data_IF_740824721146
#
_entry.id   IF_740824721146
#
_cell.length_a   1.000
_cell.length_b   1.000
_cell.length_c   1.000
_cell.angle_alpha   90.00
_cell.angle_beta   90.00
_cell.angle_gamma   90.00
#
_symmetry.space_group_name_H-M   'P 1'
#
loop_
_entity.id
_entity.type
_entity.pdbx_description
1 polymer ?
#
# COMPACT_ATOMS: atom_id res chain seq x y z
N UNK A 1 9.29 -10.59 -14.48
CA UNK A 1 9.42 -10.01 -13.44
C UNK A 1 9.36 -8.23 -13.47
N UNK A 2 10.28 -7.40 -13.90
CA UNK A 2 10.44 -5.83 -14.40
C UNK A 2 8.86 -5.41 -14.00
N UNK A 3 8.00 -5.71 -15.40
CA UNK A 3 6.84 -5.28 -15.46
C UNK A 3 5.68 -5.30 -14.93
N UNK A 4 5.90 -6.82 -13.65
CA UNK A 4 4.77 -6.97 -12.88
C UNK A 4 5.41 -6.09 -11.08
N UNK A 5 6.71 -5.65 -11.52
CA UNK A 5 6.54 -4.46 -10.47
C UNK A 5 6.54 -3.14 -10.63
N UNK A 6 6.42 -2.58 -12.25
CA UNK A 6 5.99 -1.52 -12.59
C UNK A 6 4.22 -1.45 -12.35
N UNK A 7 3.73 -2.75 -12.71
CA UNK A 7 1.95 -2.77 -12.66
C UNK A 7 1.72 -2.50 -10.79
N UNK A 8 2.25 -3.09 -10.23
CA UNK A 8 2.08 -2.56 -8.10
C UNK A 8 2.74 -1.26 -7.81
N UNK A 9 3.97 -0.91 -8.85
CA UNK A 9 4.13 0.53 -8.19
C UNK A 9 2.54 1.66 -9.33
N UNK A 10 2.23 1.32 -10.29
CA UNK A 10 1.16 2.16 -10.53
C UNK A 10 0.44 1.99 -9.88
N UNK A 11 -0.29 0.97 -9.57
CA UNK A 11 -1.73 0.21 -8.53
C UNK A 11 -1.31 0.83 -7.41
N UNK A 12 -0.21 0.71 -6.75
CA UNK A 12 0.01 1.85 -5.37
C UNK A 12 -0.61 2.90 -5.29
N UNK A 13 0.90 3.95 -6.52
CA UNK A 13 0.33 5.51 -6.46
C UNK A 13 -1.05 6.02 -6.61
N UNK A 14 -1.87 4.82 -7.63
CA UNK A 14 -3.33 5.38 -8.18
C UNK A 14 -3.93 5.20 -6.58
N UNK A 15 -3.94 4.44 -5.91
CA UNK A 15 -4.98 3.93 -4.74
C UNK A 15 -4.67 5.19 -3.54
N UNK A 16 -3.29 5.72 -3.58
CA UNK A 16 -2.83 6.81 -2.30
C UNK A 16 -2.72 7.98 -3.11
N UNK A 17 -3.92 8.22 -4.50
CA UNK A 17 -4.32 9.43 -4.76
C UNK A 17 -5.65 9.84 -3.74
N UNK A 18 -6.52 8.95 -3.64
CA UNK A 18 -7.63 9.26 -3.17
C UNK A 18 -7.53 9.24 -1.81
N UNK A 19 -6.55 8.81 -1.18
CA UNK A 19 -6.67 8.98 0.40
C UNK A 19 -5.95 10.06 0.51
N UNK A 20 -5.17 10.74 -0.21
CA UNK A 20 -4.37 12.15 -0.14
C UNK A 20 -5.44 13.31 -0.31
N UNK A 21 -6.28 13.43 -1.29
CA UNK A 21 -7.76 13.99 -1.79
C UNK A 21 -8.64 13.92 -0.22
N UNK A 22 -8.91 12.91 0.10
CA UNK A 22 -9.57 12.55 1.61
C UNK A 22 -8.64 13.73 2.67
N UNK A 23 -7.64 13.47 2.61
CA UNK A 23 -6.86 13.90 3.73
C UNK A 23 -6.83 15.31 3.49
N UNK A 24 -6.73 15.77 2.46
CA UNK A 24 -6.79 17.21 2.39
C UNK A 24 -7.83 18.30 2.68
N UNK A 25 -9.02 17.54 2.19
CA UNK A 25 -10.37 18.29 2.63
C UNK A 25 -10.68 18.36 4.40
N UNK A 26 -10.25 16.86 4.87
CA UNK A 26 -10.57 16.67 6.41
C UNK A 26 -9.78 18.08 6.74
N UNK A 27 -8.37 18.61 6.05
CA UNK A 27 -7.48 19.35 6.82
C UNK A 27 -8.31 20.71 7.14
N UNK A 28 -9.04 21.00 5.52
CA UNK A 28 -9.03 22.22 5.21
C UNK A 28 -10.41 22.57 6.36
N UNK A 29 -11.27 21.72 6.38
CA UNK A 29 -13.01 22.15 6.75
C UNK A 29 -13.32 20.97 8.15
N UNK A 30 -12.00 20.48 8.25
CA UNK A 30 -12.20 19.59 9.86
C UNK A 30 -13.62 18.30 9.51
N UNK A 31 -14.40 18.39 8.61
CA UNK A 31 -15.29 17.30 8.50
C UNK A 31 -15.58 16.95 7.39
N UNK A 32 -15.23 15.72 6.37
CA UNK A 32 -15.21 15.73 5.02
C UNK A 32 -17.04 15.50 5.00
N UNK A 33 -17.84 16.35 4.06
CA UNK A 33 -18.90 16.64 3.80
C UNK A 33 -19.35 15.38 2.85
N UNK A 34 -20.63 15.15 3.18
CA UNK A 34 -21.30 13.99 1.74
C UNK A 34 -20.89 14.44 0.26
N UNK A 35 -21.15 15.47 0.06
CA UNK A 35 -20.82 16.05 -1.22
C UNK A 35 -19.57 16.16 -1.61
N UNK A 36 -18.23 16.72 -0.82
CA UNK A 36 -17.06 16.65 -0.89
C UNK A 36 -16.63 14.61 -1.14
N UNK A 37 -17.01 13.48 -0.63
CA UNK A 37 -16.77 12.49 -0.64
C UNK A 37 -16.92 12.11 -1.89
N UNK A 38 -18.20 12.66 -2.42
CA UNK A 38 -18.90 12.24 -3.42
C UNK A 38 -17.64 12.66 -4.70
N UNK A 39 -17.18 14.38 -4.64
CA UNK A 39 -16.58 14.77 -5.41
C UNK A 39 -15.36 13.62 -5.55
N UNK A 40 -14.78 13.34 -4.64
CA UNK A 40 -13.37 12.57 -4.09
C UNK A 40 -13.43 11.13 -4.81
N UNK A 41 -14.80 10.27 -4.43
CA UNK A 41 -14.92 9.30 -5.45
C UNK A 41 -15.35 9.50 -6.85
N UNK A 42 -15.52 10.94 -7.17
CA UNK A 42 -16.30 10.30 -8.91
C UNK A 42 -14.87 10.75 -9.50
N UNK A 43 -13.84 11.84 -8.86
CA UNK A 43 -12.00 12.13 -9.28
C UNK A 43 -11.58 10.82 -9.32
N UNK A 44 -11.41 9.88 -8.20
CA UNK A 44 -11.29 8.84 -8.12
C UNK A 44 -11.22 7.76 -8.77
N UNK A 45 -12.43 7.39 -9.66
CA UNK A 45 -12.88 6.36 -10.67
C UNK A 45 -11.75 6.34 -11.35
N UNK A 46 -11.74 7.13 -12.16
CA UNK A 46 -10.07 6.58 -13.31
C UNK A 46 -9.12 6.04 -13.02
N UNK A 47 -8.75 6.76 -11.45
CA UNK A 47 -7.90 5.65 -10.73
C UNK A 47 -7.51 4.77 -10.24
N UNK A 48 -8.97 4.56 -9.71
CA UNK A 48 -9.22 3.19 -9.33
C UNK A 48 -8.98 1.79 -10.32
N UNK A 49 -9.90 2.52 -11.33
CA UNK A 49 -10.17 1.55 -12.11
C UNK A 49 -8.44 1.26 -13.01
N UNK A 50 -7.74 2.02 -13.14
CA UNK A 50 -5.94 1.85 -13.26
C UNK A 50 -5.62 0.40 -12.32
N UNK A 51 -5.75 1.04 -11.37
CA UNK A 51 -5.07 0.76 -9.85
C UNK A 51 -5.67 -1.02 -9.99
N UNK A 52 -7.00 -1.28 -9.93
CA UNK A 52 -7.43 -2.38 -10.01
C UNK A 52 -6.63 -3.58 -11.30
N UNK A 53 -6.78 -2.61 -12.37
CA UNK A 53 -5.91 -3.29 -13.29
C UNK A 53 -4.58 -3.80 -13.15
N UNK A 54 -4.44 -2.47 -12.49
CA UNK A 54 -2.72 -3.20 -12.27
C UNK A 54 -2.65 -3.88 -11.02
N UNK A 55 -3.22 -4.09 -10.34
CA UNK A 55 -2.82 -5.30 -9.41
C UNK A 55 -3.94 -6.78 -9.93
N UNK A 56 -4.85 -6.17 -10.92
CA UNK A 56 -5.22 -7.75 -11.70
C UNK A 56 -4.16 -8.52 -12.50
N UNK A 57 -3.13 -7.32 -13.31
CA UNK A 57 -1.96 -8.09 -13.68
C UNK A 57 -1.02 -7.98 -13.71
N UNK A 58 -0.98 -7.57 -12.07
CA UNK A 58 0.41 -8.10 -11.01
C UNK A 58 -0.11 -9.49 -10.38
N UNK A 59 -1.16 -9.27 -9.84
CA UNK A 59 -1.26 -11.20 -9.52
C UNK A 59 -1.74 -12.18 -10.31
N UNK A 60 -2.49 -11.75 -11.37
CA UNK A 60 -2.47 -12.35 -12.67
C UNK A 60 -1.02 -13.12 -13.72
N UNK A 61 -0.76 -11.95 -13.65
CA UNK A 61 0.70 -12.86 -14.00
C UNK A 61 1.98 -13.02 -13.24
N UNK A 62 2.06 -12.55 -11.93
CA UNK A 62 2.77 -12.63 -11.33
C UNK A 62 3.12 -14.18 -10.45
N UNK A 63 2.27 -14.67 -10.23
CA UNK A 63 1.94 -15.58 -10.15
C UNK A 63 2.88 -16.81 -10.54
N UNK A 64 3.20 -16.48 -12.24
CA UNK A 64 4.42 -16.87 -13.03
C UNK A 64 5.47 -17.19 -12.84
N UNK A 65 6.12 -15.99 -11.49
CA UNK A 65 6.96 -15.87 -11.16
C UNK A 65 7.33 -15.88 -9.64
N UNK A 66 6.14 -15.61 -8.92
CA UNK A 66 6.51 -16.05 -7.80
C UNK A 66 5.10 -16.62 -6.55
N UNK A 67 5.59 -16.95 -5.64
CA UNK A 67 4.61 -17.69 -4.79
C UNK A 67 3.51 -16.46 -4.33
N UNK A 68 1.95 -16.64 -3.87
CA UNK A 68 1.28 -15.68 -3.83
C UNK A 68 1.57 -15.21 -2.16
N UNK A 69 2.10 -15.87 -1.59
CA UNK A 69 2.41 -15.44 -0.16
C UNK A 69 3.45 -13.78 -0.54
N UNK A 70 4.21 -14.78 -1.35
CA UNK A 70 5.62 -13.89 -1.49
C UNK A 70 5.08 -12.44 -2.41
N UNK A 71 3.93 -12.75 -3.73
CA UNK A 71 3.36 -11.43 -3.96
C UNK A 71 2.76 -10.51 -3.55
N UNK A 72 1.85 -11.04 -1.72
CA UNK A 72 1.26 -9.84 -0.87
C UNK A 72 1.97 -9.65 -0.23
N UNK A 73 2.61 -9.68 0.09
CA UNK A 73 4.17 -9.36 0.75
C UNK A 73 4.96 -8.17 -0.15
N UNK A 74 5.48 -8.32 -0.90
CA UNK A 74 5.84 -7.33 -2.04
C UNK A 74 4.78 -6.07 -2.06
N UNK A 75 3.78 -6.03 -2.26
CA UNK A 75 2.59 -5.41 -2.45
C UNK A 75 2.46 -4.70 -1.22
N UNK A 76 2.40 -5.10 -0.18
CA UNK A 76 2.66 -4.68 1.68
C UNK A 76 3.32 -3.96 1.41
N UNK A 77 5.06 -4.36 1.49
CA UNK A 77 6.40 -3.63 1.77
C UNK A 77 5.99 -2.38 0.39
N UNK A 78 5.58 -2.09 -0.69
CA UNK A 78 5.45 -1.21 -1.48
C UNK A 78 4.64 -0.08 -1.20
N UNK A 79 3.39 -0.54 -0.66
CA UNK A 79 2.17 0.08 -0.16
C UNK A 79 2.68 0.84 1.00
N UNK A 80 3.37 0.34 2.19
CA UNK A 80 4.45 0.85 2.98
C UNK A 80 5.08 2.43 2.67
N UNK A 81 6.33 1.40 1.78
CA UNK A 81 7.28 2.47 1.31
C UNK A 81 6.34 3.91 0.81
N UNK A 82 5.73 3.54 -0.16
CA UNK A 82 5.18 4.89 -0.75
C UNK A 82 3.95 5.74 0.12
N UNK A 83 3.39 4.73 1.09
CA UNK A 83 2.60 5.81 2.46
C UNK A 83 3.85 6.96 2.87
N UNK A 84 4.95 6.14 3.21
CA UNK A 84 5.94 6.86 4.01
C UNK A 84 6.38 7.92 3.41
N UNK A 85 6.96 7.73 2.15
CA UNK A 85 7.44 9.11 1.21
C UNK A 85 5.99 10.12 1.38
N UNK A 86 4.71 9.45 0.65
CA UNK A 86 3.60 10.87 1.15
C UNK A 86 3.54 11.12 2.45
N UNK A 87 3.46 10.82 3.28
CA UNK A 87 3.59 11.22 4.87
C UNK A 87 4.96 12.13 5.19
N UNK A 88 5.94 11.50 4.67
CA UNK A 88 7.15 12.68 4.54
C UNK A 88 7.13 13.71 3.73
N UNK A 89 7.02 13.44 2.60
CA UNK A 89 7.32 14.86 1.35
C UNK A 89 5.77 15.61 1.05
N UNK A 90 4.94 14.81 1.18
CA UNK A 90 3.61 15.25 0.76
C UNK A 90 2.78 15.84 1.83
N UNK A 91 2.11 15.13 2.85
CA UNK A 91 1.57 15.74 4.49
C UNK A 91 2.75 16.48 4.88
N UNK A 92 4.10 16.45 5.11
CA UNK A 92 5.18 16.90 5.87
C UNK A 92 4.67 16.58 7.45
N UNK A 93 4.07 15.62 7.35
CA UNK A 93 3.65 15.10 9.05
C UNK A 93 5.49 14.83 9.60
N UNK A 94 5.19 16.01 10.33
CA UNK A 94 6.62 16.34 11.46
C UNK A 94 6.81 14.92 12.51
N UNK A 95 5.25 14.90 13.02
CA UNK A 95 5.76 13.81 13.89
C UNK A 95 5.12 12.18 13.40
N UNK A 96 6.44 11.37 13.82
CA UNK A 96 6.40 10.26 13.74
C UNK A 96 6.10 9.53 14.66
N UNK A 97 4.93 8.88 15.15
CA UNK A 97 4.76 8.49 16.39
C UNK A 97 5.43 7.21 16.74
N UNK A 98 5.42 6.89 18.05
CA UNK A 98 6.41 5.49 18.36
C UNK A 98 5.89 4.50 18.17
N UNK A 99 4.72 4.34 18.33
CA UNK A 99 3.39 3.44 17.43
C UNK A 99 3.92 3.10 16.30
N UNK A 100 3.84 4.39 15.37
CA UNK A 100 4.21 3.60 14.02
C UNK A 100 5.54 2.51 13.95
N UNK A 101 6.57 3.45 14.05
CA UNK A 101 7.67 2.53 14.24
C UNK A 101 7.80 1.19 14.86
N UNK A 102 7.00 0.86 15.95
CA UNK A 102 6.81 -0.39 16.41
C UNK A 102 5.58 -1.08 15.64
N UNK A 103 4.87 -0.56 14.71
CA UNK A 103 3.60 -1.09 13.80
C UNK A 103 4.69 -1.63 12.46
N UNK A 104 5.92 -0.74 12.29
CA UNK A 104 6.81 -1.10 11.01
C UNK A 104 7.40 -2.37 11.56
N UNK A 105 7.83 -2.58 12.66
CA UNK A 105 8.73 -3.32 13.30
C UNK A 105 8.00 -4.49 13.45
N UNK A 106 7.04 -4.84 13.57
CA UNK A 106 5.71 -6.10 14.00
C UNK A 106 5.71 -6.33 12.44
N UNK A 107 5.62 -5.67 11.16
CA UNK A 107 5.26 -6.22 9.62
C UNK A 107 6.61 -6.48 9.61
N UNK A 108 7.99 -5.99 9.48
CA UNK A 108 9.09 -6.54 9.15
C UNK A 108 9.13 -7.86 9.47
N UNK A 109 9.15 -8.16 11.05
CA UNK A 109 8.95 -10.06 11.77
C UNK A 109 8.05 -10.54 10.96
N UNK A 110 7.01 -9.88 10.82
CA UNK A 110 5.98 -10.98 10.63
C UNK A 110 6.25 -11.49 8.76
N UNK A 111 6.94 -10.28 8.13
CA UNK A 111 7.70 -10.73 6.83
C UNK A 111 8.74 -11.56 7.03
N UNK A 112 9.93 -11.26 7.99
CA UNK A 112 11.12 -12.54 8.28
C UNK A 112 10.30 -14.12 8.15
N UNK A 113 9.24 -13.82 9.11
CA UNK A 113 8.71 -15.06 9.83
C UNK A 113 7.99 -15.78 8.69
N UNK A 114 7.56 -15.23 7.57
CA UNK A 114 7.05 -15.57 6.35
C UNK A 114 7.64 -15.90 5.24
N UNK A 115 9.07 -15.39 4.99
CA UNK A 115 10.18 -15.82 4.23
C UNK A 115 10.89 -17.16 4.71
N UNK A 116 11.19 -17.51 6.09
CA UNK A 116 11.62 -18.44 6.75
C UNK A 116 10.58 -19.24 6.96
N UNK A 117 9.29 -19.14 6.99
CA UNK A 117 7.92 -19.88 7.68
C UNK A 117 8.64 -21.89 7.60
N UNK A 118 8.97 -22.28 6.19
CA UNK A 118 9.49 -23.21 6.45
C UNK A 118 10.36 -23.87 7.12
N UNK A 119 11.25 -23.18 7.37
CA UNK A 119 12.59 -23.35 7.80
C UNK A 119 12.49 -23.34 9.56
N UNK A 120 11.18 -22.24 10.25
CA UNK A 120 11.00 -22.20 11.47
C UNK A 120 9.76 -23.28 11.85
N UNK A 121 9.01 -23.78 11.00
CA UNK A 121 8.08 -24.95 11.22
C UNK A 121 9.15 -26.09 11.51
N UNK A 122 10.15 -26.37 10.73
CA UNK A 122 11.05 -27.33 10.72
C UNK A 122 12.31 -27.35 12.28
N UNK A 123 12.21 -26.36 12.80
CA UNK A 123 13.26 -25.89 13.74
C UNK A 123 12.32 -26.30 15.51
N UNK A 124 10.62 -26.13 14.93
CA UNK A 124 9.83 -26.49 16.17
C UNK A 124 9.01 -27.40 16.04
N UNK A 125 9.90 -28.78 15.07
CA UNK A 125 8.72 -30.46 15.00
C UNK A 125 11.01 -31.09 15.89
#
# INVERSE_FOLDING_TARGET
MLACFLWLALATLCVQVPNLLGIHEQYQDGLVSLVDALKIAGMSLPLIFIATTGFAIYYGRGDTFFSYPAMVIYAHIFALIVGVVIQVFILKAKETNVVELVGIGVCIAGLVMSIYSKQIMALLK
#
